data_IF_812082464368
#
_entry.id   IF_812082464368
#
_cell.length_a   1.000
_cell.length_b   1.000
_cell.length_c   1.000
_cell.angle_alpha   90.00
_cell.angle_beta   90.00
_cell.angle_gamma   90.00
#
_symmetry.space_group_name_H-M   'P 1'
#
loop_
_entity.id
_entity.type
_entity.pdbx_description
1 polymer ?
#
# COMPACT_ATOMS: atom_id res chain seq x y z
N UNK A 1 -16.93 5.02 8.68
CA UNK A 1 -17.23 5.79 7.30
C UNK A 1 -15.61 5.43 7.00
N UNK A 2 -15.57 5.40 5.87
CA UNK A 2 -13.80 5.58 4.89
C UNK A 2 -13.60 6.86 5.16
N UNK A 3 -11.85 6.67 5.00
CA UNK A 3 -11.19 8.10 4.56
C UNK A 3 -10.68 7.63 3.34
N UNK A 4 -9.55 8.75 2.49
CA UNK A 4 -8.76 8.42 1.84
C UNK A 4 -7.25 8.60 2.94
N UNK A 5 -6.40 7.27 2.36
CA UNK A 5 -4.95 6.98 2.91
C UNK A 5 -4.15 7.43 1.97
N UNK A 6 -3.04 8.58 2.00
CA UNK A 6 -2.39 8.72 1.20
C UNK A 6 -1.04 7.51 1.29
N UNK A 7 -0.59 6.50 -0.01
CA UNK A 7 0.22 5.60 0.10
C UNK A 7 1.42 6.18 -0.46
N UNK A 8 1.55 7.42 -1.03
CA UNK A 8 2.68 8.14 -1.41
C UNK A 8 2.51 8.63 -3.44
N UNK A 9 3.58 9.75 -3.41
CA UNK A 9 3.09 10.34 -4.39
C UNK A 9 1.29 10.55 -4.83
N UNK A 10 0.94 10.99 -3.92
CA UNK A 10 -0.09 11.66 -4.84
C UNK A 10 -1.54 10.54 -4.73
N UNK A 11 -1.35 9.50 -4.54
CA UNK A 11 -1.86 8.22 -4.61
C UNK A 11 -2.75 8.22 -3.61
N UNK A 12 -4.02 7.61 -3.43
CA UNK A 12 -4.69 7.45 -2.24
C UNK A 12 -5.89 6.07 -2.38
N UNK A 13 -6.08 5.94 -1.52
CA UNK A 13 -7.03 4.45 -0.89
C UNK A 13 -7.67 4.41 -0.19
N UNK A 14 -9.24 4.01 -0.31
CA UNK A 14 -9.80 4.13 0.86
C UNK A 14 -10.21 2.77 1.53
N UNK A 15 -9.49 3.52 2.98
CA UNK A 15 -9.37 2.68 4.04
C UNK A 15 -10.33 1.51 4.44
N UNK A 16 -11.54 1.93 4.02
CA UNK A 16 -12.82 0.91 4.06
C UNK A 16 -12.45 -0.89 3.43
N UNK A 17 -11.51 -0.39 2.20
CA UNK A 17 -11.25 -1.54 1.22
C UNK A 17 -10.26 -2.35 2.00
N UNK A 18 -9.25 -2.18 2.87
CA UNK A 18 -7.99 -2.30 3.03
C UNK A 18 -8.29 -3.80 3.64
N UNK A 19 -7.85 -5.09 3.55
CA UNK A 19 -7.87 -5.57 4.10
C UNK A 19 -6.36 -6.05 4.85
N UNK A 20 -5.01 -5.64 4.01
CA UNK A 20 -4.05 -6.36 5.14
C UNK A 20 -3.04 -5.55 4.31
N UNK A 21 -2.19 -5.03 4.95
CA UNK A 21 -0.75 -4.30 4.61
C UNK A 21 0.32 -5.11 4.79
N UNK A 22 1.00 -5.36 4.22
CA UNK A 22 2.15 -6.59 4.37
C UNK A 22 3.46 -5.76 3.50
N UNK A 23 4.00 -6.50 4.67
CA UNK A 23 6.49 -6.34 4.05
C UNK A 23 5.94 -6.83 2.46
N UNK A 24 6.84 -5.89 1.82
CA UNK A 24 7.28 -6.77 0.42
C UNK A 24 8.30 -7.68 0.31
N UNK A 25 8.88 -7.41 1.54
CA UNK A 25 10.02 -8.54 1.27
C UNK A 25 9.08 -10.16 2.21
N UNK A 26 8.34 -10.07 2.36
CA UNK A 26 7.68 -11.57 3.26
C UNK A 26 7.51 -12.45 1.82
N UNK A 27 7.21 -13.55 2.17
CA UNK A 27 6.99 -14.25 1.51
C UNK A 27 5.45 -14.52 0.96
N UNK A 28 4.20 -14.51 1.59
CA UNK A 28 3.21 -14.12 1.38
C UNK A 28 2.94 -12.85 0.61
N UNK A 29 3.76 -11.59 0.55
CA UNK A 29 3.99 -10.97 -0.42
C UNK A 29 4.01 -11.16 -1.66
N UNK A 30 5.31 -11.45 -1.82
CA UNK A 30 5.80 -12.18 -2.92
C UNK A 30 5.33 -12.96 -4.12
N UNK A 31 4.12 -13.88 -3.31
CA UNK A 31 2.97 -14.32 -4.09
C UNK A 31 2.20 -13.67 -4.73
N UNK A 32 1.40 -12.70 -3.35
CA UNK A 32 0.52 -12.07 -3.55
C UNK A 32 1.35 -11.57 -5.29
N UNK A 33 2.12 -10.43 -5.46
CA UNK A 33 2.70 -9.57 -6.12
C UNK A 33 2.64 -10.66 -7.49
N UNK A 34 3.21 -11.87 -7.54
CA UNK A 34 3.09 -12.72 -8.73
C UNK A 34 2.26 -13.25 -9.17
N UNK A 35 0.98 -13.45 -8.42
CA UNK A 35 -0.45 -13.77 -8.80
C UNK A 35 -0.92 -12.41 -9.26
N UNK A 36 -1.05 -11.38 -8.88
CA UNK A 36 -0.82 -9.98 -9.38
C UNK A 36 -0.94 -9.56 -10.79
N UNK A 37 0.28 -9.77 -11.35
CA UNK A 37 0.44 -10.00 -12.52
C UNK A 37 0.16 -10.90 -13.23
N UNK A 38 -0.10 -12.08 -12.88
CA UNK A 38 -1.50 -12.92 -13.57
C UNK A 38 -2.36 -12.36 -14.01
N UNK A 39 -2.92 -12.24 -13.01
CA UNK A 39 -4.34 -12.33 -13.18
C UNK A 39 -4.56 -10.28 -13.63
N UNK A 40 -3.90 -9.62 -13.87
CA UNK A 40 -4.04 -8.32 -13.89
C UNK A 40 -4.95 -7.01 -12.95
N UNK A 41 -4.52 -7.81 -11.79
CA UNK A 41 -4.74 -6.76 -10.11
C UNK A 41 -3.65 -5.78 -9.58
N UNK A 42 -2.89 -6.06 -10.69
CA UNK A 42 -1.54 -5.56 -9.44
C UNK A 42 -1.88 -3.92 -9.84
N UNK A 43 -1.58 -2.83 -9.00
CA UNK A 43 -1.24 -1.36 -9.20
C UNK A 43 -0.47 -1.02 -8.69
N UNK A 44 0.31 -0.29 -9.18
CA UNK A 44 1.68 -0.07 -8.67
C UNK A 44 1.69 1.46 -8.39
N UNK A 45 1.93 2.07 -7.33
CA UNK A 45 1.95 3.15 -6.74
C UNK A 45 3.09 3.70 -6.57
N UNK A 46 4.26 3.04 -6.72
CA UNK A 46 5.58 3.38 -6.25
C UNK A 46 5.98 4.16 -7.08
N UNK A 47 5.92 4.76 -8.42
CA UNK A 47 6.80 5.83 -8.94
C UNK A 47 7.80 5.20 -9.54
N UNK A 48 8.04 4.15 -9.60
CA UNK A 48 9.66 3.48 -10.25
C UNK A 48 10.54 3.21 -8.92
N UNK A 49 9.89 3.60 -7.74
CA UNK A 49 10.17 3.67 -6.30
C UNK A 49 10.19 1.69 -5.80
N UNK A 50 11.37 1.46 -5.38
CA UNK A 50 11.30 0.23 -4.79
C UNK A 50 9.75 -0.08 -4.13
N UNK A 51 9.01 -1.20 -3.90
CA UNK A 51 8.05 -1.46 -3.53
C UNK A 51 8.68 -1.62 -1.78
N UNK A 52 8.39 -1.31 -0.72
CA UNK A 52 7.96 -1.29 0.43
C UNK A 52 7.06 -1.94 1.34
N UNK A 53 5.90 -2.16 0.96
CA UNK A 53 4.76 -2.39 1.22
C UNK A 53 3.53 -3.19 0.16
N UNK A 54 3.28 -4.02 0.36
CA UNK A 54 1.52 -4.48 -0.54
C UNK A 54 0.55 -4.41 0.16
N UNK A 55 -0.56 -3.76 -0.23
CA UNK A 55 -1.87 -3.28 0.32
C UNK A 55 -2.42 -4.22 -0.66
N UNK A 56 -3.43 -4.97 0.11
CA UNK A 56 -4.23 -6.14 -0.25
C UNK A 56 -5.83 -5.60 0.32
N UNK A 57 -6.58 -5.76 -0.62
CA UNK A 57 -7.78 -5.16 -0.69
C UNK A 57 -8.93 -5.99 -1.20
N UNK A 58 -10.04 -5.28 -1.24
CA UNK A 58 -11.04 -6.55 -0.81
C UNK A 58 -11.50 -6.77 -2.09
N UNK A 59 -11.15 -6.37 -2.96
CA UNK A 59 -11.85 -6.56 -4.37
C UNK A 59 -10.65 -7.82 -5.28
N UNK A 60 -9.94 -8.03 -4.51
CA UNK A 60 -8.77 -8.66 -5.14
C UNK A 60 -7.31 -7.66 -5.56
N UNK A 61 -7.78 -6.30 -5.56
CA UNK A 61 -6.52 -5.78 -5.76
C UNK A 61 -5.65 -5.70 -5.11
N UNK A 62 -4.23 -5.82 -5.82
CA UNK A 62 -3.11 -5.63 -4.74
C UNK A 62 -2.08 -4.17 -5.54
N UNK A 63 -2.19 -3.29 -4.42
CA UNK A 63 -1.32 -1.97 -4.83
C UNK A 63 0.00 -2.11 -3.82
N UNK A 64 0.90 -1.54 -5.07
CA UNK A 64 2.34 -1.51 -4.71
C UNK A 64 2.70 -0.07 -3.90
N UNK A 65 3.26 -0.29 -2.93
CA UNK A 65 3.37 1.01 -1.81
C UNK A 65 5.41 1.05 -1.96
N UNK A 66 5.47 2.20 -1.99
CA UNK A 66 6.81 2.76 -1.68
C UNK A 66 7.06 3.16 -0.03
N UNK A 67 5.98 3.22 0.68
CA UNK A 67 6.13 3.37 1.74
C UNK A 67 6.30 2.55 2.69
N UNK A 68 6.90 2.26 3.82
CA UNK A 68 7.10 1.39 5.02
C UNK A 68 6.07 1.01 5.48
N UNK A 69 5.28 -0.36 5.94
CA UNK A 69 4.77 -0.88 6.45
C UNK A 69 4.11 0.18 7.81
N UNK A 70 5.13 0.69 8.69
CA UNK A 70 4.64 1.62 9.90
C UNK A 70 3.84 2.48 9.41
N UNK A 71 4.54 3.15 8.39
CA UNK A 71 4.10 4.17 8.29
C UNK A 71 2.89 4.51 7.80
N UNK A 72 2.45 3.39 6.87
CA UNK A 72 0.68 3.28 5.97
C UNK A 72 -0.03 2.90 7.48
N UNK A 73 0.79 1.69 8.41
CA UNK A 73 -0.51 2.00 9.53
C UNK A 73 -0.79 2.68 10.32
N UNK A 74 0.39 3.83 10.75
CA UNK A 74 0.21 5.20 11.08
C UNK A 74 -0.98 5.65 10.74
N UNK A 75 -0.86 6.17 9.22
CA UNK A 75 -1.72 6.77 8.76
C UNK A 75 -3.46 5.93 8.55
N UNK A 76 -3.30 4.81 8.72
CA UNK A 76 -4.72 3.90 8.74
C UNK A 76 -5.22 4.19 10.66
N UNK A 77 -3.82 4.42 11.19
CA UNK A 77 -4.41 4.65 12.62
C UNK A 77 -5.17 6.10 13.04
N UNK A 78 -4.74 7.09 12.16
CA UNK A 78 -5.10 8.32 12.63
C UNK A 78 -3.25 8.95 13.22
N UNK A 79 -2.97 8.68 12.57
CA UNK A 79 -1.56 9.19 13.19
C UNK A 79 -0.53 9.88 11.82
N UNK A 80 -1.56 10.50 11.37
CA UNK A 80 -0.85 11.01 9.33
C UNK A 80 -0.22 12.05 9.93
N UNK A 81 -0.53 12.77 10.56
CA UNK A 81 0.76 14.15 10.91
C UNK A 81 1.83 13.65 10.82
N UNK A 82 2.40 12.58 11.49
CA UNK A 82 3.78 12.27 11.37
C UNK A 82 4.24 11.79 9.84
N UNK A 83 3.21 11.40 9.39
CA UNK A 83 3.79 10.83 8.00
C UNK A 83 3.58 11.69 6.84
N UNK A 84 3.69 13.38 7.15
CA UNK A 84 3.33 13.74 5.90
C UNK A 84 4.82 13.52 5.53
N UNK A 85 6.06 13.07 6.01
CA UNK A 85 6.94 13.68 5.68
C UNK A 85 7.65 12.47 4.57
N UNK A 86 6.76 11.39 4.89
CA UNK A 86 7.22 10.29 4.13
C UNK A 86 6.80 10.47 2.20
N UNK A 87 5.88 11.40 2.05
CA UNK A 87 5.66 11.74 1.02
C UNK A 87 6.29 11.90 0.42
N UNK A 88 7.54 12.61 0.25
CA UNK A 88 8.30 12.73 0.07
C UNK A 88 9.31 12.00 -0.91
N UNK A 89 9.63 10.61 -0.21
CA UNK A 89 9.86 9.90 -1.24
C UNK A 89 9.53 9.80 -2.66
#
# INVERSE_FOLDING_TARGET
MGKLMNIGFGNMVNTDKIVSIIASDSAPAKRMISRGKEQETLIDATQGRRTKSVIFTENNKIILSALQPETLAGRFNGNASEGDYDTKE
#
